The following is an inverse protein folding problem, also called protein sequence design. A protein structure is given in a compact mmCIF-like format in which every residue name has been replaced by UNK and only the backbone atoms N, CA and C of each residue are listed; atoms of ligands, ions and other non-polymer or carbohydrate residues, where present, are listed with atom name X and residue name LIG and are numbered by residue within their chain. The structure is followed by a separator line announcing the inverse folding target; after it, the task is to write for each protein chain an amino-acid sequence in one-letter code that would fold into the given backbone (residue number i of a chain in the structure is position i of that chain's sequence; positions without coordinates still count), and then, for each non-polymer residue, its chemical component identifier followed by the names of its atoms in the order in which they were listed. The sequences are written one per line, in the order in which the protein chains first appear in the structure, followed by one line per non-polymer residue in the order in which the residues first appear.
data_IF_384559904207
#
_entry.id   IF_384559904207
#
_cell.length_a   1.000
_cell.length_b   1.000
_cell.length_c   1.000
_cell.angle_alpha   90.00
_cell.angle_beta   90.00
_cell.angle_gamma   90.00
#
_symmetry.space_group_name_H-M   'P 1'
#
loop_
_entity.id
_entity.type
_entity.pdbx_description
1 polymer ?
#
# COMPACT_ATOMS: atom_id res chain seq x y z
N UNK A 1 -6.91 -22.12 -11.15
CA UNK A 1 -6.17 -21.42 -10.58
C UNK A 1 -6.55 -21.30 -9.22
N UNK A 2 -5.53 -20.99 -8.58
CA UNK A 2 -5.11 -20.87 -6.81
C UNK A 2 -5.94 -19.89 -6.22
N UNK A 3 -6.38 -20.27 -4.96
CA UNK A 3 -6.54 -19.42 -4.14
C UNK A 3 -6.06 -18.07 -3.89
N UNK A 4 -6.73 -16.99 -3.96
CA UNK A 4 -6.46 -15.80 -3.62
C UNK A 4 -5.38 -16.19 -1.82
N UNK A 5 -5.65 -16.38 -0.97
CA UNK A 5 -4.90 -16.86 -0.16
C UNK A 5 -3.35 -17.89 -0.22
N UNK A 6 -3.76 -19.14 -1.35
CA UNK A 6 -2.72 -19.55 -1.46
C UNK A 6 -1.80 -18.84 -2.52
N UNK A 7 -2.24 -17.72 -3.42
CA UNK A 7 -1.17 -16.94 -4.02
C UNK A 7 -0.88 -15.75 -3.17
N UNK A 8 -1.32 -15.63 -1.62
CA UNK A 8 -0.86 -14.45 -1.31
C UNK A 8 0.12 -15.43 -0.07
N UNK A 9 -0.05 -16.36 0.01
CA UNK A 9 1.48 -17.52 0.81
C UNK A 9 2.34 -17.56 0.31
N UNK A 10 2.35 -17.76 -1.58
CA UNK A 10 3.05 -18.44 -2.48
C UNK A 10 4.21 -17.17 -2.34
N UNK A 11 3.83 -15.69 -2.34
CA UNK A 11 4.39 -14.49 -2.52
C UNK A 11 5.75 -14.63 -1.13
N UNK A 12 6.77 -14.15 -2.03
CA UNK A 12 8.13 -13.78 -1.19
C UNK A 12 8.52 -12.14 -1.05
N UNK A 13 7.44 -11.13 -0.25
CA UNK A 13 7.22 -10.70 0.04
C UNK A 13 8.64 -9.42 0.38
N UNK A 14 9.03 -8.44 -0.07
CA UNK A 14 9.97 -7.78 0.22
C UNK A 14 10.09 -7.65 1.72
N UNK A 15 10.79 -6.74 2.27
CA UNK A 15 11.27 -6.33 3.76
C UNK A 15 10.42 -4.79 3.32
N UNK A 16 9.76 -4.41 4.47
CA UNK A 16 8.87 -2.87 3.92
C UNK A 16 9.91 -2.20 4.16
N UNK A 17 10.84 -1.85 4.73
CA UNK A 17 11.69 -1.14 4.12
C UNK A 17 12.42 -0.73 3.00
N UNK A 18 12.94 -1.80 2.26
CA UNK A 18 13.28 -1.80 1.16
C UNK A 18 11.91 -0.84 0.18
N UNK A 19 10.55 -1.22 0.59
CA UNK A 19 9.33 -0.32 0.23
C UNK A 19 9.56 1.09 0.25
N UNK A 20 9.76 1.39 1.56
CA UNK A 20 9.95 2.76 2.33
C UNK A 20 11.27 3.54 1.46
N UNK A 21 11.95 3.11 1.50
CA UNK A 21 13.33 3.80 0.68
C UNK A 21 12.88 4.23 -0.73
N UNK A 22 12.34 3.07 -1.82
CA UNK A 22 11.49 3.70 -2.82
C UNK A 22 10.94 5.00 -2.68
N UNK A 23 10.00 5.30 -1.82
CA UNK A 23 9.58 6.06 -1.15
C UNK A 23 9.95 7.81 -0.85
N UNK A 24 11.59 7.26 -0.39
CA UNK A 24 12.36 8.16 0.39
C UNK A 24 12.53 8.08 1.97
N UNK A 25 11.71 7.20 2.60
CA UNK A 25 11.60 7.05 3.34
C UNK A 25 12.63 6.57 4.12
N UNK A 26 13.40 7.01 5.06
CA UNK A 26 13.99 5.75 6.33
C UNK A 26 14.20 5.29 6.92
N UNK A 27 14.53 4.43 7.68
CA UNK A 27 14.19 3.36 9.17
C UNK A 27 13.50 4.23 9.64
N UNK A 28 14.40 5.25 10.42
CA UNK A 28 13.89 6.46 11.66
C UNK A 28 12.71 6.57 11.73
N UNK A 29 12.09 6.85 9.58
CA UNK A 29 10.62 7.35 9.86
C UNK A 29 9.53 6.22 10.06
N UNK A 30 9.94 5.13 10.24
CA UNK A 30 8.85 3.75 10.63
C UNK A 30 9.19 3.56 11.39
N UNK A 31 7.68 2.85 12.39
CA UNK A 31 7.46 2.02 13.86
C UNK A 31 6.94 0.90 12.90
N UNK A 32 7.74 -0.16 13.17
CA UNK A 32 7.36 -1.45 12.78
C UNK A 32 6.95 -2.53 13.30
N UNK A 33 5.93 -3.01 12.94
CA UNK A 33 5.11 -4.22 13.00
C UNK A 33 5.76 -5.81 12.49
N UNK A 34 6.76 -6.44 12.40
CA UNK A 34 7.11 -7.19 12.50
C UNK A 34 7.84 -6.69 10.73
N UNK A 35 8.01 -7.70 9.91
CA UNK A 35 9.38 -7.65 8.64
C UNK A 35 8.77 -6.44 7.65
N UNK A 36 7.37 -6.88 7.40
CA UNK A 36 6.73 -6.36 5.82
C UNK A 36 5.23 -5.46 6.37
N UNK A 37 4.93 -4.86 7.56
CA UNK A 37 4.07 -3.87 7.56
C UNK A 37 5.00 -2.77 8.99
N UNK A 38 4.68 -1.62 8.34
CA UNK A 38 5.11 -0.31 9.53
C UNK A 38 3.74 0.84 9.76
N UNK A 39 4.05 1.17 10.37
CA UNK A 39 3.69 2.82 10.34
C UNK A 39 4.45 4.18 9.93
N UNK A 40 4.07 5.15 9.50
CA UNK A 40 4.90 5.90 9.45
C UNK A 40 4.95 7.10 10.28
N UNK A 41 5.72 7.45 10.51
CA UNK A 41 5.85 8.53 11.92
C UNK A 41 5.20 9.56 11.26
N UNK A 42 4.25 10.45 12.47
CA UNK A 42 3.86 11.87 12.48
C UNK A 42 4.98 12.43 12.08
N UNK A 43 5.48 12.77 12.30
CA UNK A 43 6.26 13.68 12.88
C UNK A 43 7.03 13.85 10.57
N UNK A 44 7.47 13.01 10.53
CA UNK A 44 7.93 12.12 8.93
C UNK A 44 6.84 12.70 7.76
N UNK A 45 5.45 12.48 8.08
CA UNK A 45 4.53 13.05 7.54
C UNK A 45 4.54 14.84 7.54
N UNK A 46 4.32 15.21 8.46
CA UNK A 46 4.41 16.94 8.62
C UNK A 46 5.83 17.46 7.74
N UNK A 47 7.11 16.89 7.79
CA UNK A 47 8.26 17.48 7.04
C UNK A 47 7.62 17.20 5.59
N UNK A 48 7.71 16.22 5.18
CA UNK A 48 6.97 16.27 3.26
C UNK A 48 5.75 16.73 3.27
N UNK A 49 5.26 17.34 4.14
CA UNK A 49 3.67 18.19 3.73
C UNK A 49 4.04 19.62 3.12
N UNK A 50 5.89 19.88 2.77
CA UNK A 50 5.92 20.59 2.34
C UNK A 50 6.14 20.90 0.74
N UNK A 51 6.24 19.50 0.21
CA UNK A 51 6.16 18.73 -1.03
C UNK A 51 4.59 19.48 -1.61
N UNK A 52 5.09 19.25 -3.20
CA UNK A 52 3.82 19.34 -4.28
C UNK A 52 3.22 18.01 -4.01
N UNK A 53 1.96 18.42 -4.31
CA UNK A 53 1.06 17.14 -4.18
C UNK A 53 1.21 16.22 -5.29
N UNK A 54 1.02 14.83 -5.39
CA UNK A 54 1.02 13.84 -6.31
C UNK A 54 -0.32 14.38 -7.13
N UNK A 55 -0.65 13.36 -8.44
CA UNK A 55 -2.41 12.89 -8.76
C UNK A 55 -2.91 12.46 -8.03
N UNK A 56 -4.49 12.96 -7.58
CA UNK A 56 -5.08 12.19 -7.09
C UNK A 56 -6.28 11.66 -7.95
N UNK A 57 -6.39 10.30 -7.94
CA UNK A 57 -7.26 9.38 -8.56
C UNK A 57 -8.36 8.67 -8.14
N UNK A 58 -9.17 8.84 -8.36
CA UNK A 58 -10.42 8.35 -7.69
C UNK A 58 -10.89 7.36 -8.70
N UNK A 59 -10.51 6.33 -8.45
CA UNK A 59 -11.57 4.88 -8.88
C UNK A 59 -13.11 4.34 -7.72
N UNK A 60 -14.12 4.47 -9.00
CA UNK A 60 -15.36 4.06 -8.41
C UNK A 60 -16.03 2.78 -9.01
N UNK A 61 -17.00 2.09 -8.67
CA UNK A 61 -17.93 1.53 -9.38
C UNK A 61 -19.26 1.87 -10.13
N UNK A 62 -19.67 1.03 -10.64
CA UNK A 62 -21.22 0.82 -10.55
C UNK A 62 -22.23 -0.11 -8.92
N UNK A 63 -23.10 0.20 -9.05
CA UNK A 63 -24.05 -0.04 -7.94
C UNK A 63 -23.71 -1.50 -8.04
N UNK A 64 -23.19 -2.10 -6.40
CA UNK A 64 -22.97 -3.17 -6.34
C UNK A 64 -23.97 -4.42 -7.20
N UNK A 65 -23.39 -5.46 -7.51
CA UNK A 65 -24.01 -6.73 -7.83
C UNK A 65 -23.66 -7.81 -7.10
N UNK A 66 -24.55 -8.80 -7.06
CA UNK A 66 -23.74 -10.42 -6.37
C UNK A 66 -22.92 -10.77 -7.08
N UNK A 67 -22.88 -10.59 -8.89
CA UNK A 67 -21.20 -11.04 -9.68
C UNK A 67 -19.74 -10.49 -9.33
N UNK A 68 -20.14 -9.44 -8.12
CA UNK A 68 -19.06 -8.32 -8.16
C UNK A 68 -18.36 -7.62 -8.80
N UNK A 69 -18.00 -6.44 -8.93
CA UNK A 69 -17.78 -4.82 -9.77
C UNK A 69 -15.84 -5.10 -9.68
N UNK A 70 -15.29 -5.48 -9.09
CA UNK A 70 -13.67 -6.24 -8.82
C UNK A 70 -12.89 -4.55 -8.60
N UNK A 71 -13.87 -3.83 -8.11
CA UNK A 71 -13.38 -2.26 -8.33
C UNK A 71 -11.88 -2.31 -7.01
N UNK A 72 -11.37 -3.46 -6.01
CA UNK A 72 -10.60 -3.17 -5.29
C UNK A 72 -9.38 -3.84 -6.05
N UNK A 73 -9.43 -4.91 -6.82
CA UNK A 73 -8.55 -5.65 -7.94
C UNK A 73 -8.42 -4.39 -8.99
N UNK A 74 -9.28 -3.69 -9.89
CA UNK A 74 -8.19 -2.77 -10.64
C UNK A 74 -7.75 -1.25 -9.80
N UNK A 75 -8.19 -1.29 -8.17
CA UNK A 75 -7.03 -0.45 -7.85
C UNK A 75 -5.96 -0.56 -7.33
N UNK A 76 -5.77 -1.59 -7.29
CA UNK A 76 -4.09 -2.58 -6.96
C UNK A 76 -3.50 -2.65 -8.30
N UNK A 77 -3.65 -3.44 -9.07
CA UNK A 77 -3.86 -3.98 -10.40
C UNK A 77 -3.57 -2.69 -11.34
#
# INVERSE_FOLDING_TARGET
MDSDMEIARAANPEHIETIANHLGLSRNDLIMHGPNVAKISWNSLKNKSQNANGSLILVTSVNPTPFGEGKTVTTIG
#
